data_IF_480626561189
#
_entry.id   IF_480626561189
#
_cell.length_a   1.000
_cell.length_b   1.000
_cell.length_c   1.000
_cell.angle_alpha   90.00
_cell.angle_beta   90.00
_cell.angle_gamma   90.00
#
_symmetry.space_group_name_H-M   'P 1'
#
loop_
_entity.id
_entity.type
_entity.pdbx_description
1 polymer ?
#
# COMPACT_ATOMS: atom_id res chain seq x y z
N UNK A 1 -24.92 7.21 5.46
CA UNK A 1 -23.06 7.40 5.05
C UNK A 1 -22.54 7.73 6.61
N UNK A 2 -21.89 7.12 7.97
CA UNK A 2 -21.71 7.41 9.37
C UNK A 2 -20.36 8.14 8.91
N UNK A 3 -20.27 9.58 9.25
CA UNK A 3 -19.63 10.63 9.66
C UNK A 3 -18.67 10.32 10.71
N UNK A 4 -17.63 9.51 10.08
CA UNK A 4 -16.53 8.91 11.36
C UNK A 4 -15.17 10.18 11.22
N UNK A 5 -15.81 10.88 12.29
CA UNK A 5 -15.53 11.94 12.96
C UNK A 5 -13.95 11.71 13.09
N UNK A 6 -12.72 12.11 12.11
CA UNK A 6 -11.17 11.81 13.27
C UNK A 6 -11.32 12.33 14.25
N UNK A 7 -12.14 12.50 15.71
CA UNK A 7 -12.17 12.70 16.73
C UNK A 7 -12.08 11.83 17.50
N UNK A 8 -12.40 10.68 17.81
CA UNK A 8 -12.74 9.55 18.07
C UNK A 8 -11.97 8.43 18.24
N UNK A 9 -11.37 8.45 19.42
CA UNK A 9 -10.33 7.35 19.84
C UNK A 9 -11.12 5.65 19.61
N UNK A 10 -10.12 4.99 18.18
CA UNK A 10 -11.22 3.94 17.30
C UNK A 10 -10.95 2.52 17.79
N UNK A 11 -11.50 2.05 18.37
CA UNK A 11 -10.39 0.51 18.87
C UNK A 11 -11.28 -0.39 18.81
N UNK A 12 -11.98 0.13 17.14
CA UNK A 12 -13.01 -1.58 16.89
C UNK A 12 -11.81 -2.23 15.89
N UNK A 13 -10.77 -1.97 15.65
CA UNK A 13 -9.98 -2.66 14.05
C UNK A 13 -9.18 -1.54 13.90
N UNK A 14 -7.79 -2.65 13.69
CA UNK A 14 -6.70 -1.75 12.65
C UNK A 14 -6.94 -1.42 11.25
N UNK A 15 -7.66 -1.95 10.49
CA UNK A 15 -8.21 -2.00 9.70
C UNK A 15 -9.05 -0.22 8.69
N UNK A 16 -9.36 0.21 10.02
CA UNK A 16 -9.46 1.28 9.58
C UNK A 16 -8.55 2.82 9.14
N UNK A 17 -7.49 2.67 9.46
CA UNK A 17 -6.17 3.26 9.48
C UNK A 17 -6.62 4.12 8.19
N UNK A 18 -6.09 5.31 7.86
CA UNK A 18 -6.33 6.02 6.73
C UNK A 18 -4.68 6.37 6.30
N UNK A 19 -4.52 6.20 4.87
CA UNK A 19 -3.13 6.72 4.83
C UNK A 19 -2.96 8.45 5.03
N UNK A 20 -1.72 8.41 5.38
CA UNK A 20 -0.88 9.34 5.89
C UNK A 20 -0.88 10.59 4.93
N UNK A 21 -0.53 11.75 5.17
CA UNK A 21 -0.03 12.71 3.89
C UNK A 21 0.74 12.26 3.24
N UNK A 22 2.02 11.60 3.51
CA UNK A 22 2.96 10.78 3.02
C UNK A 22 2.52 9.93 2.03
N UNK A 23 2.02 8.91 2.56
CA UNK A 23 1.37 8.03 1.73
C UNK A 23 0.45 8.41 0.47
N UNK A 24 -0.47 9.33 0.42
CA UNK A 24 -1.38 9.79 -0.68
C UNK A 24 -0.32 10.54 -1.58
N UNK A 25 0.76 11.48 -0.69
CA UNK A 25 1.64 11.76 -1.99
C UNK A 25 2.30 11.15 -3.03
N UNK A 26 2.99 10.10 -2.21
CA UNK A 26 3.62 8.73 -2.85
C UNK A 26 2.87 8.00 -3.72
N UNK A 27 1.55 8.08 -3.45
CA UNK A 27 0.53 7.03 -4.20
C UNK A 27 0.28 7.86 -5.30
N UNK A 28 0.15 9.26 -5.08
CA UNK A 28 -0.34 10.22 -6.33
C UNK A 28 1.14 10.28 -7.37
N UNK A 29 1.99 10.52 -6.87
CA UNK A 29 3.12 10.17 -7.40
C UNK A 29 3.92 9.30 -7.95
N UNK A 30 3.63 8.16 -8.08
CA UNK A 30 3.61 6.70 -8.10
C UNK A 30 3.97 6.42 -9.74
N UNK A 31 4.90 5.57 -10.16
CA UNK A 31 4.99 5.71 -11.61
C UNK A 31 4.52 4.03 -11.66
N UNK A 32 3.39 4.20 -12.65
CA UNK A 32 2.16 3.00 -12.53
C UNK A 32 2.18 2.78 -14.13
N UNK A 33 2.23 1.01 -13.96
CA UNK A 33 2.40 0.38 -15.48
C UNK A 33 1.13 -0.76 -15.31
N UNK A 34 1.02 -1.59 -16.01
CA UNK A 34 0.04 -2.78 -16.58
C UNK A 34 0.84 -3.75 -15.73
N UNK A 35 0.23 -3.98 -14.65
CA UNK A 35 0.31 -5.15 -13.90
C UNK A 35 0.34 -6.55 -14.02
N UNK A 36 -0.85 -6.91 -14.86
CA UNK A 36 -1.08 -7.72 -15.48
C UNK A 36 -0.14 -8.62 -15.97
N UNK A 37 1.01 -7.73 -17.51
CA UNK A 37 2.11 -8.11 -17.73
C UNK A 37 3.54 -7.84 -17.19
N UNK A 38 3.37 -7.27 -15.28
CA UNK A 38 4.71 -6.89 -15.03
C UNK A 38 5.18 -5.71 -15.40
N UNK A 39 4.86 -4.85 -15.91
CA UNK A 39 5.17 -3.60 -16.55
C UNK A 39 5.25 -2.30 -15.44
N UNK A 40 4.11 -2.53 -14.13
CA UNK A 40 4.22 -1.56 -12.66
C UNK A 40 5.36 -1.71 -12.04
N UNK A 41 6.22 -0.56 -12.28
CA UNK A 41 7.73 -0.36 -11.78
C UNK A 41 7.40 -0.07 -10.14
N UNK A 42 6.43 0.09 -9.77
CA UNK A 42 6.39 0.78 -8.19
C UNK A 42 5.74 -0.56 -7.88
N UNK A 43 4.60 -1.34 -8.09
CA UNK A 43 4.51 -2.90 -8.01
C UNK A 43 5.62 -3.74 -7.37
N UNK A 44 6.06 -3.59 -8.63
CA UNK A 44 7.50 -4.71 -8.96
C UNK A 44 8.96 -4.15 -7.83
N UNK A 45 8.94 -2.40 -7.69
CA UNK A 45 9.49 -2.45 -6.07
C UNK A 45 9.38 -2.89 -4.73
N UNK A 46 8.29 -2.72 -4.70
CA UNK A 46 7.39 -3.05 -3.26
C UNK A 46 8.05 -4.79 -2.74
N UNK A 47 7.26 -5.82 -4.60
CA UNK A 47 7.44 -6.79 -4.13
C UNK A 47 9.17 -7.55 -4.00
N UNK A 48 10.42 -6.89 -4.44
CA UNK A 48 11.47 -6.66 -4.81
C UNK A 48 12.08 -6.11 -3.04
N UNK A 49 11.40 -5.18 -2.71
CA UNK A 49 11.73 -5.13 -1.12
C UNK A 49 11.44 -6.01 -0.01
N UNK A 50 9.97 -6.52 -0.25
CA UNK A 50 9.26 -7.36 0.58
C UNK A 50 10.14 -8.69 0.84
N UNK A 51 10.37 -9.21 -0.85
CA UNK A 51 11.08 -10.50 -0.62
C UNK A 51 12.34 -10.33 0.06
N UNK A 52 13.37 -9.36 -0.26
CA UNK A 52 14.73 -8.68 0.24
C UNK A 52 14.72 -8.78 2.21
N UNK A 53 13.10 -8.03 2.92
CA UNK A 53 13.14 -7.79 4.10
C UNK A 53 12.75 -9.57 4.63
N UNK A 54 11.94 -9.94 4.06
CA UNK A 54 11.73 -11.87 4.36
C UNK A 54 12.63 -12.46 4.24
N UNK A 55 13.80 -12.29 3.31
CA UNK A 55 14.69 -13.29 2.80
C UNK A 55 14.02 -14.35 1.95
N UNK A 56 13.30 -14.32 1.00
CA UNK A 56 12.53 -14.93 0.03
C UNK A 56 13.35 -14.91 -1.12
N UNK A 57 12.92 -15.95 -2.42
CA UNK A 57 13.10 -15.13 -3.47
C UNK A 57 12.19 -14.17 -4.43
N UNK A 58 11.16 -14.46 -3.97
CA UNK A 58 10.46 -13.51 -5.09
C UNK A 58 9.21 -13.24 -3.44
N UNK A 59 7.83 -12.36 -3.82
CA UNK A 59 6.99 -11.82 -3.39
C UNK A 59 5.84 -11.14 -4.36
N UNK A 60 4.62 -11.32 -4.17
CA UNK A 60 3.53 -10.78 -5.02
C UNK A 60 2.45 -10.22 -3.93
N UNK A 61 2.03 -9.18 -4.54
CA UNK A 61 1.26 -8.35 -4.05
C UNK A 61 -0.30 -8.58 -4.88
N UNK A 62 -1.07 -7.97 -3.74
CA UNK A 62 -2.67 -9.07 -4.14
C UNK A 62 -3.84 -7.98 -3.67
N UNK A 63 -5.01 -7.75 -4.42
CA UNK A 63 -5.96 -6.46 -4.00
C UNK A 63 -6.84 -6.99 -2.88
#
# INVERSE_FOLDING_TARGET
MTNLQRRAINFMSDTITCPTPGMRKAMAAAKVGDDVYGLDPTVKQLENVVASILGKDNAMFVP
#
